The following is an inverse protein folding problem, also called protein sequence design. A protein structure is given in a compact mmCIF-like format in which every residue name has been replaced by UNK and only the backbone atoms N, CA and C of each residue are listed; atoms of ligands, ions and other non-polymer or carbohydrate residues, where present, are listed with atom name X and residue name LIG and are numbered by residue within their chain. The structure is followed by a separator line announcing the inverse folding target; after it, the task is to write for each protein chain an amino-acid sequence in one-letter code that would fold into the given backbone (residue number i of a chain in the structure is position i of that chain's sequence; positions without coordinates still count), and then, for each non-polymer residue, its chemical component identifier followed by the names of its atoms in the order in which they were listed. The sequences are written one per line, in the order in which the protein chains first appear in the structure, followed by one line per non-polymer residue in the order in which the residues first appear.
data_IF_421482411960
#
_entry.id   IF_421482411960
#
_cell.length_a   1.000
_cell.length_b   1.000
_cell.length_c   1.000
_cell.angle_alpha   90.00
_cell.angle_beta   90.00
_cell.angle_gamma   90.00
#
_symmetry.space_group_name_H-M   'P 1'
#
loop_
_entity.id
_entity.type
_entity.pdbx_description
1 polymer ?
#
# COMPACT_ATOMS: atom_id res chain seq x y z
N UNK A 1 -16.44 -5.25 -8.10
CA UNK A 1 -15.81 -4.06 -6.78
C UNK A 1 -14.60 -5.25 -5.95
N UNK A 2 -14.66 -6.34 -6.80
CA UNK A 2 -13.32 -6.84 -6.27
C UNK A 2 -11.90 -6.43 -6.25
N UNK A 3 -11.61 -6.84 -7.75
CA UNK A 3 -10.25 -6.40 -8.15
C UNK A 3 -9.70 -5.12 -8.40
N UNK A 4 -10.29 -4.34 -8.20
CA UNK A 4 -9.72 -2.35 -8.48
C UNK A 4 -8.77 -2.65 -7.06
N UNK A 5 -9.05 -3.05 -6.46
CA UNK A 5 -8.35 -2.57 -5.00
C UNK A 5 -6.16 -3.59 -4.97
N UNK A 6 -6.90 -4.92 -5.66
CA UNK A 6 -5.54 -5.21 -5.90
C UNK A 6 -4.76 -4.80 -7.06
N UNK A 7 -5.26 -4.52 -7.62
CA UNK A 7 -4.76 -3.78 -9.45
C UNK A 7 -3.96 -2.83 -8.84
N UNK A 8 -4.98 -1.90 -7.78
CA UNK A 8 -4.14 -0.43 -7.42
C UNK A 8 -2.97 -0.81 -6.55
N UNK A 9 -3.10 -1.70 -5.54
CA UNK A 9 -1.90 -1.90 -4.62
C UNK A 9 -0.67 -2.50 -5.69
N UNK A 10 -1.10 -3.48 -6.75
CA UNK A 10 -0.15 -3.97 -8.07
C UNK A 10 0.53 -3.01 -8.53
N UNK A 11 -0.45 -1.82 -9.19
CA UNK A 11 0.12 -0.40 -9.86
C UNK A 11 1.12 0.27 -8.61
N UNK A 12 1.01 0.35 -7.72
CA UNK A 12 2.00 1.31 -6.73
C UNK A 12 3.18 0.31 -6.00
N UNK A 13 2.83 -0.71 -6.01
CA UNK A 13 3.97 -1.63 -6.19
C UNK A 13 5.21 -1.51 -7.04
N UNK A 14 4.70 -1.44 -8.19
CA UNK A 14 5.42 -1.43 -9.93
C UNK A 14 6.23 0.10 -9.51
N UNK A 15 5.18 1.44 -9.42
CA UNK A 15 5.56 2.91 -8.99
C UNK A 15 7.20 2.61 -8.15
N UNK A 16 6.28 2.22 -7.05
CA UNK A 16 7.57 2.60 -6.27
C UNK A 16 8.98 1.30 -6.50
N UNK A 17 8.97 0.45 -7.08
CA UNK A 17 10.10 -0.41 -7.43
C UNK A 17 11.00 0.10 -8.37
N UNK A 18 9.92 0.70 -9.66
CA UNK A 18 10.44 1.92 -10.78
C UNK A 18 11.14 3.09 -10.08
N UNK A 19 10.86 3.43 -8.68
CA UNK A 19 11.80 4.46 -8.05
C UNK A 19 12.88 4.24 -7.66
N UNK A 20 12.46 2.98 -7.15
CA UNK A 20 13.64 2.96 -6.04
C UNK A 20 14.71 2.70 -7.55
N UNK A 21 14.35 1.98 -8.22
CA UNK A 21 15.45 1.27 -8.85
C UNK A 21 16.11 2.33 -9.77
N UNK A 22 15.21 3.49 -10.09
CA UNK A 22 15.81 4.34 -11.05
C UNK A 22 16.90 5.21 -9.65
N UNK A 23 16.91 5.57 -8.09
CA UNK A 23 17.79 5.76 -7.20
C UNK A 23 18.64 5.65 -7.27
N UNK A 24 18.29 4.28 -6.86
CA UNK A 24 19.91 3.11 -6.75
C UNK A 24 20.98 3.13 -8.13
N UNK A 25 19.87 3.17 -9.16
CA UNK A 25 21.00 3.45 -10.58
C UNK A 25 21.63 4.91 -10.53
N UNK A 26 21.06 6.21 -9.53
CA UNK A 26 21.71 7.40 -9.49
C UNK A 26 23.35 7.16 -8.23
N UNK A 27 22.99 6.14 -8.33
CA UNK A 27 23.97 6.23 -6.84
C UNK A 27 23.45 6.70 -5.72
N UNK A 28 22.07 6.81 -5.34
CA UNK A 28 21.60 7.10 -4.09
C UNK A 28 20.49 6.48 -3.55
N UNK A 29 21.73 5.82 -2.66
CA UNK A 29 20.84 4.18 -2.44
C UNK A 29 20.15 4.87 -0.96
N UNK A 30 20.63 5.44 -0.29
CA UNK A 30 19.41 5.83 0.99
C UNK A 30 17.80 6.20 0.91
N UNK A 31 18.04 7.28 -0.33
CA UNK A 31 16.64 7.54 -1.20
C UNK A 31 15.58 6.52 -1.23
N UNK A 32 16.74 5.40 -1.94
CA UNK A 32 15.70 4.21 -2.29
C UNK A 32 15.23 3.04 -1.48
N UNK A 33 16.27 3.30 -0.57
CA UNK A 33 15.53 2.92 1.02
C UNK A 33 14.54 3.00 1.64
N UNK A 34 14.60 4.71 1.62
CA UNK A 34 13.55 5.64 2.09
C UNK A 34 12.19 5.39 1.57
N UNK A 35 12.49 5.49 -0.40
CA UNK A 35 11.24 5.38 -1.32
C UNK A 35 10.42 4.01 -0.96
N UNK A 36 11.26 2.93 -0.48
CA UNK A 36 10.79 1.52 -0.29
C UNK A 36 10.15 1.41 1.10
N UNK A 37 10.22 2.21 1.71
CA UNK A 37 9.94 2.42 2.95
C UNK A 37 8.43 3.17 3.00
N UNK A 38 8.33 4.41 2.22
CA UNK A 38 7.31 5.30 1.99
C UNK A 38 6.02 4.43 1.35
N UNK A 39 6.83 3.70 0.09
CA UNK A 39 5.58 2.40 -0.10
C UNK A 39 5.03 1.83 0.09
N UNK A 40 5.92 1.06 1.41
CA UNK A 40 5.02 0.46 2.29
C UNK A 40 4.29 0.87 3.09
N UNK A 41 4.41 1.87 3.88
CA UNK A 41 3.68 2.98 4.19
C UNK A 41 1.96 3.11 4.01
N UNK A 42 2.44 3.87 2.58
CA UNK A 42 1.63 4.04 1.76
C UNK A 42 0.21 2.69 1.91
N UNK A 43 0.90 1.38 1.21
CA UNK A 43 -0.13 0.67 1.01
C UNK A 43 -0.86 -0.05 2.46
N UNK A 44 0.05 -0.03 3.40
CA UNK A 44 -0.61 -0.44 4.95
C UNK A 44 -1.78 0.89 4.95
N UNK A 45 -1.84 2.06 4.92
CA UNK A 45 -2.52 3.34 4.73
C UNK A 45 -4.09 3.15 4.19
N UNK A 46 -3.56 2.44 2.51
CA UNK A 46 -4.90 1.65 2.31
C UNK A 46 -5.89 0.54 2.86
N UNK A 47 -5.06 -0.36 3.78
CA UNK A 47 -5.29 -1.26 4.49
C UNK A 47 -6.30 -0.72 5.61
N UNK A 48 -6.26 0.27 6.28
CA UNK A 48 -6.58 0.76 7.46
C UNK A 48 -8.47 0.94 7.35
N UNK A 49 -9.00 1.52 5.91
CA UNK A 49 -10.40 1.49 5.79
C UNK A 49 -10.86 0.44 5.68
N UNK A 50 -10.31 -0.44 4.95
CA UNK A 50 -10.74 -2.11 4.76
C UNK A 50 -11.01 -3.09 6.26
N UNK A 51 -10.05 -2.46 7.08
CA UNK A 51 -9.97 -3.25 8.14
C UNK A 51 -11.45 -2.58 9.16
N UNK A 52 -11.50 -1.11 9.41
CA UNK A 52 -12.50 -0.22 9.78
C UNK A 52 -13.87 -1.09 9.30
N UNK A 53 -14.25 -1.23 7.70
CA UNK A 53 -15.72 -1.89 7.12
C UNK A 53 -15.55 -3.28 7.58
N UNK A 54 -14.54 -3.96 7.68
CA UNK A 54 -14.82 -5.15 8.44
C UNK A 54 -15.59 -5.02 9.53
N UNK A 55 -14.53 -4.87 10.78
CA UNK A 55 -15.29 -4.52 11.88
C UNK A 55 -16.36 -3.82 12.07
N UNK A 56 -16.94 -2.46 10.73
CA UNK A 56 -18.62 -2.38 10.98
C UNK A 56 -19.29 -3.16 10.46
N UNK A 57 -18.57 -4.15 9.37
CA UNK A 57 -19.52 -5.90 9.36
C UNK A 57 -20.13 -6.89 10.02
N UNK A 58 -18.49 -6.75 10.66
CA UNK A 58 -18.59 -7.83 12.23
C UNK A 58 -19.63 -7.29 13.31
N UNK A 59 -19.55 -5.78 13.25
CA UNK A 59 -20.43 -4.95 14.60
C UNK A 59 -21.71 -5.10 14.54
N UNK A 60 -22.05 -5.14 12.93
CA UNK A 60 -23.32 -5.22 12.31
C UNK A 60 -24.12 -6.69 12.38
N UNK A 61 -23.38 -7.89 12.08
CA UNK A 61 -24.05 -8.94 12.29
C UNK A 61 -23.72 -9.42 13.64
N UNK A 62 -23.49 -8.80 14.46
CA UNK A 62 -23.01 -9.41 16.02
C UNK A 62 -24.29 -8.23 16.34
N UNK A 63 -25.17 -7.45 15.96
CA UNK A 63 -25.61 -6.23 16.61
C UNK A 63 -26.25 -7.09 17.82
N UNK A 64 -26.66 -6.09 18.83
CA UNK A 64 -25.84 -4.87 19.27
C UNK A 64 -26.19 -3.71 18.58
#
# INVERSE_FOLDING_TARGET
MGVNLIFKIAAVGILVSVICQVLKHSGREEQAFLTSLAGLILVLFWLVPYIYQLFETIKNLFAL
#
